data_IF_521638955481
#
_entry.id   IF_521638955481
#
_cell.length_a   1.000
_cell.length_b   1.000
_cell.length_c   1.000
_cell.angle_alpha   90.00
_cell.angle_beta   90.00
_cell.angle_gamma   90.00
#
_symmetry.space_group_name_H-M   'P 1'
#
loop_
_entity.id
_entity.type
_entity.pdbx_description
1 polymer ?
#
# COMPACT_ATOMS: atom_id res chain seq x y z
N UNK A 1 -21.36 -22.50 4.44
CA UNK A 1 -20.93 -21.00 4.09
C UNK A 1 -20.47 -20.36 3.22
N UNK A 2 -20.89 -19.35 2.33
CA UNK A 2 -20.85 -18.98 1.04
C UNK A 2 -19.36 -17.61 0.48
N UNK A 3 -18.54 -18.67 -0.49
CA UNK A 3 -17.59 -17.81 -0.45
C UNK A 3 -17.75 -16.67 -1.55
N UNK A 4 -17.76 -15.30 -1.50
CA UNK A 4 -18.04 -14.28 -2.17
C UNK A 4 -17.19 -14.05 -3.29
N UNK A 5 -17.50 -14.29 -4.70
CA UNK A 5 -16.41 -14.07 -5.72
C UNK A 5 -15.63 -12.60 -5.42
N UNK A 6 -14.92 -12.43 -5.88
CA UNK A 6 -13.93 -11.15 -6.20
C UNK A 6 -14.57 -10.33 -6.94
N UNK A 7 -15.23 -9.10 -6.34
CA UNK A 7 -15.72 -8.40 -7.32
C UNK A 7 -15.03 -7.42 -7.79
N UNK A 8 -15.00 -7.46 -9.30
CA UNK A 8 -13.73 -6.37 -9.77
C UNK A 8 -14.58 -4.68 -9.51
N UNK A 9 -15.45 -4.46 -9.47
CA UNK A 9 -16.42 -3.17 -9.21
C UNK A 9 -16.04 -2.33 -7.62
N UNK A 10 -16.53 -1.50 -7.54
CA UNK A 10 -16.90 -0.48 -6.19
C UNK A 10 -17.86 -0.70 -6.15
N UNK A 11 -18.41 -1.29 -4.89
CA UNK A 11 -19.72 -0.46 -4.61
C UNK A 11 -20.17 0.09 -3.15
N UNK A 12 -20.46 1.47 -3.01
CA UNK A 12 -20.93 2.04 -1.56
C UNK A 12 -21.85 2.13 -1.32
N UNK A 13 -22.22 2.24 0.19
CA UNK A 13 -23.43 1.95 0.97
C UNK A 13 -24.55 3.49 0.63
N UNK A 14 -25.03 3.58 0.34
CA UNK A 14 -26.13 4.65 0.26
C UNK A 14 -25.67 5.29 1.68
N UNK A 15 -25.87 6.58 1.28
CA UNK A 15 -26.45 7.67 2.61
C UNK A 15 -27.44 7.58 3.09
N UNK A 16 -28.06 7.10 3.86
CA UNK A 16 -29.02 6.82 4.89
C UNK A 16 -29.83 5.54 4.79
N UNK A 17 -29.20 4.63 4.24
CA UNK A 17 -29.47 3.03 4.32
C UNK A 17 -27.94 2.39 4.04
N UNK A 18 -27.17 1.84 4.80
CA UNK A 18 -26.09 1.03 4.99
C UNK A 18 -26.46 -0.37 4.11
N UNK A 19 -27.54 -1.13 4.35
CA UNK A 19 -27.76 -2.28 3.52
C UNK A 19 -28.47 -2.29 2.38
N UNK A 20 -28.27 -1.22 1.46
CA UNK A 20 -28.09 -0.51 0.04
C UNK A 20 -26.78 -0.43 -0.84
N UNK A 21 -26.39 -0.55 -1.46
CA UNK A 21 -25.04 0.06 -2.21
C UNK A 21 -25.69 0.60 -3.77
N UNK A 22 -24.60 1.74 -4.42
CA UNK A 22 -24.47 1.92 -5.43
C UNK A 22 -23.18 1.38 -5.74
N UNK A 23 -23.16 2.01 -7.53
CA UNK A 23 -21.77 1.48 -8.11
C UNK A 23 -20.84 2.85 -7.75
N UNK A 24 -19.92 2.72 -7.28
CA UNK A 24 -18.82 3.62 -7.12
C UNK A 24 -17.70 3.82 -7.94
N UNK A 25 -17.21 2.45 -8.91
CA UNK A 25 -16.42 2.35 -10.02
C UNK A 25 -15.59 1.26 -10.10
N UNK A 26 -14.53 1.14 -10.38
CA UNK A 26 -13.76 -0.03 -10.57
C UNK A 26 -12.66 -0.10 -9.67
N UNK A 27 -12.11 -1.71 -8.77
CA UNK A 27 -11.34 -1.41 -7.95
C UNK A 27 -9.62 -1.61 -8.50
N UNK A 28 -8.91 -0.71 -8.06
CA UNK A 28 -7.40 -0.65 -8.28
C UNK A 28 -7.06 -2.36 -8.87
N UNK A 29 -5.86 -2.65 -9.24
CA UNK A 29 -5.51 -3.48 -9.47
C UNK A 29 -4.61 -4.24 -8.57
N UNK A 30 -4.33 -3.22 -7.27
CA UNK A 30 -3.44 -3.45 -6.27
C UNK A 30 -4.35 -4.40 -5.27
N UNK A 31 -5.39 -3.55 -5.20
CA UNK A 31 -6.53 -4.03 -4.57
C UNK A 31 -7.29 -5.86 -4.80
N UNK A 32 -7.18 -5.57 -5.90
CA UNK A 32 -7.97 -7.22 -6.51
C UNK A 32 -6.68 -8.10 -6.74
N UNK A 33 -5.22 -7.93 -7.23
CA UNK A 33 -4.04 -8.61 -6.20
C UNK A 33 -3.91 -9.21 -4.71
N UNK A 34 -4.27 -7.94 -4.15
CA UNK A 34 -4.03 -8.66 -2.45
C UNK A 34 -4.96 -9.24 -1.93
N UNK A 35 -6.18 -8.94 -2.60
CA UNK A 35 -7.06 -9.77 -2.27
C UNK A 35 -7.10 -11.49 -3.05
N UNK A 36 -6.49 -11.55 -3.75
CA UNK A 36 -6.45 -12.81 -4.35
C UNK A 36 -5.37 -13.51 -3.69
N UNK A 37 -4.38 -12.90 -3.87
CA UNK A 37 -3.12 -13.19 -3.01
C UNK A 37 -3.44 -13.65 -1.58
N UNK A 38 -3.76 -13.03 -1.09
CA UNK A 38 -4.32 -12.99 0.74
C UNK A 38 -5.41 -14.38 0.97
N UNK A 39 -6.28 -14.52 -0.02
CA UNK A 39 -6.86 -15.79 -0.24
C UNK A 39 -6.73 -17.05 -0.90
N UNK A 40 -5.68 -16.73 -1.90
CA UNK A 40 -4.77 -18.29 -1.88
C UNK A 40 -3.50 -18.38 -0.74
N UNK A 41 -3.13 -17.34 -0.07
CA UNK A 41 -2.41 -17.53 1.13
C UNK A 41 -2.93 -18.05 2.28
N UNK A 42 -4.18 -17.88 2.28
CA UNK A 42 -5.33 -18.55 3.25
C UNK A 42 -5.57 -19.43 2.89
N UNK A 43 -5.83 -20.17 1.94
CA UNK A 43 -6.05 -21.83 0.78
C UNK A 43 -4.75 -22.34 1.18
N UNK A 44 -3.31 -21.94 1.52
CA UNK A 44 -1.96 -22.13 1.56
C UNK A 44 -2.08 -22.59 -0.72
N UNK A 45 -2.14 -21.97 -1.55
CA UNK A 45 -2.46 -22.14 -2.76
C UNK A 45 -1.58 -20.76 -3.29
N UNK A 46 -0.25 -20.60 -2.54
CA UNK A 46 0.18 -19.66 -3.36
C UNK A 46 1.85 -20.60 -4.02
N UNK A 47 2.11 -20.33 -5.33
CA UNK A 47 3.63 -20.82 -5.84
C UNK A 47 4.77 -20.49 -4.67
N UNK A 48 5.47 -21.68 -4.49
CA UNK A 48 6.53 -21.34 -3.65
C UNK A 48 7.71 -20.47 -3.97
N UNK A 49 7.70 -20.31 -5.22
CA UNK A 49 9.00 -19.17 -5.46
C UNK A 49 8.34 -17.63 -5.79
N UNK A 50 7.84 -17.32 -6.61
CA UNK A 50 7.12 -16.04 -6.48
C UNK A 50 5.48 -16.21 -6.66
N UNK A 51 4.71 -14.74 -6.51
CA UNK A 51 3.72 -14.50 -7.76
C UNK A 51 3.57 -12.95 -7.20
N UNK A 52 3.39 -12.49 -8.32
CA UNK A 52 3.80 -11.04 -8.46
C UNK A 52 3.05 -10.56 -9.52
N UNK A 53 2.54 -9.36 -9.29
CA UNK A 53 1.75 -8.58 -10.23
C UNK A 53 2.30 -7.97 -11.63
N UNK A 54 2.02 -7.68 -12.75
CA UNK A 54 2.52 -7.05 -13.56
C UNK A 54 2.66 -5.90 -13.04
N UNK A 55 3.96 -4.98 -13.67
CA UNK A 55 4.12 -3.50 -13.45
C UNK A 55 3.58 -2.29 -14.67
N UNK A 56 3.03 -2.68 -15.34
CA UNK A 56 2.01 -2.18 -16.13
C UNK A 56 0.39 -2.31 -15.19
N UNK A 57 0.15 -2.53 -14.15
CA UNK A 57 -0.81 -2.37 -13.40
C UNK A 57 -0.51 -1.50 -11.75
N UNK A 58 0.64 -1.08 -11.92
CA UNK A 58 1.12 -0.53 -10.63
C UNK A 58 0.75 1.11 -10.63
N UNK A 59 0.71 1.68 -9.44
CA UNK A 59 0.06 2.99 -9.61
C UNK A 59 -1.30 3.36 -9.51
N UNK A 60 -2.02 2.58 -9.07
CA UNK A 60 -3.56 2.31 -8.85
C UNK A 60 -4.06 2.60 -10.19
N UNK A 61 -3.81 1.88 -11.15
CA UNK A 61 -4.99 1.66 -12.41
C UNK A 61 -5.76 0.91 -12.09
N UNK A 62 -6.75 1.22 -12.60
CA UNK A 62 -8.36 0.79 -12.26
C UNK A 62 -8.26 -0.45 -13.07
N UNK A 63 -8.99 -1.74 -13.24
CA UNK A 63 -9.23 -2.72 -14.04
C UNK A 63 -10.32 -2.30 -14.71
N UNK A 64 -10.73 -2.49 -15.80
CA UNK A 64 -11.05 -2.44 -17.07
C UNK A 64 -12.77 -3.02 -16.55
N UNK A 65 -13.88 -2.23 -17.13
CA UNK A 65 -15.11 -2.55 -16.41
C UNK A 65 -15.27 -3.92 -17.62
N UNK A 66 -16.18 -4.98 -16.92
CA UNK A 66 -16.51 -5.72 -17.53
C UNK A 66 -15.00 -6.80 -18.01
N UNK A 67 -13.75 -6.50 -17.73
CA UNK A 67 -12.61 -7.17 -17.64
C UNK A 67 -13.13 -8.88 -16.90
N UNK A 68 -12.74 -9.90 -17.60
CA UNK A 68 -12.40 -10.90 -17.21
C UNK A 68 -11.22 -11.46 -17.26
N UNK A 69 -11.15 -12.56 -16.00
CA UNK A 69 -9.40 -13.76 -16.05
C UNK A 69 -9.45 -14.43 -16.91
N UNK A 70 -8.55 -15.28 -16.91
CA UNK A 70 -8.09 -16.49 -17.25
C UNK A 70 -6.93 -16.64 -16.80
N UNK A 71 -6.47 -18.04 -16.46
CA UNK A 71 -5.48 -18.39 -16.36
C UNK A 71 -4.74 -19.40 -17.31
N UNK A 72 -3.15 -19.65 -17.69
CA UNK A 72 -2.60 -20.45 -18.35
C UNK A 72 -1.43 -21.05 -17.42
N UNK A 73 -1.19 -22.20 -17.62
CA UNK A 73 0.18 -23.08 -16.58
C UNK A 73 0.56 -24.04 -17.64
N UNK A 74 2.24 -23.42 -17.84
CA UNK A 74 3.04 -24.12 -18.38
C UNK A 74 4.35 -24.56 -18.19
N UNK A 75 5.20 -25.27 -18.50
CA UNK A 75 6.82 -25.41 -18.48
C UNK A 75 7.42 -23.99 -19.15
N UNK A 76 8.32 -23.42 -18.16
CA UNK A 76 8.73 -22.06 -19.23
C UNK A 76 10.32 -22.74 -19.68
N UNK A 77 10.85 -21.26 -20.42
CA UNK A 77 12.11 -21.70 -20.33
C UNK A 77 13.71 -21.72 -19.48
N UNK A 78 13.13 -21.66 -18.48
CA UNK A 78 13.81 -21.23 -16.80
C UNK A 78 13.04 -22.74 -16.37
N UNK A 79 14.10 -23.30 -15.36
CA UNK A 79 14.05 -24.35 -14.52
C UNK A 79 12.41 -23.90 -13.42
N UNK A 80 11.25 -24.43 -13.37
CA UNK A 80 9.57 -24.18 -12.54
C UNK A 80 9.01 -24.57 -13.59
N UNK A 81 7.63 -24.53 -13.10
CA UNK A 81 6.54 -24.58 -13.62
C UNK A 81 6.05 -22.59 -13.49
N UNK A 82 5.11 -22.20 -14.72
CA UNK A 82 4.72 -21.02 -14.39
C UNK A 82 3.00 -20.54 -14.87
N UNK A 83 2.60 -19.78 -14.13
CA UNK A 83 1.20 -20.04 -13.91
C UNK A 83 1.21 -18.02 -14.28
N UNK A 84 0.81 -18.04 -15.31
CA UNK A 84 0.31 -16.24 -15.81
C UNK A 84 -1.29 -16.20 -15.81
N UNK A 85 -1.39 -15.31 -15.32
CA UNK A 85 -3.21 -14.69 -15.22
C UNK A 85 -3.00 -13.78 -16.02
N UNK A 86 -4.26 -13.48 -16.92
CA UNK A 86 -4.60 -12.50 -17.85
C UNK A 86 -5.66 -11.66 -17.47
N UNK A 87 -5.71 -10.50 -17.84
CA UNK A 87 -6.94 -9.82 -17.85
C UNK A 87 -7.19 -8.91 -19.34
N UNK A 88 -8.91 -10.13 -19.91
CA UNK A 88 -9.32 -10.08 -20.96
C UNK A 88 -10.73 -8.73 -20.93
N UNK A 89 -10.71 -7.78 -21.98
CA UNK A 89 -12.09 -7.13 -22.01
C UNK A 89 -11.73 -6.86 -23.56
N UNK A 90 -13.45 -5.93 -23.82
CA UNK A 90 -13.55 -5.44 -25.07
C UNK A 90 -13.29 -4.01 -25.31
N UNK A 91 -12.89 -3.23 -26.12
CA UNK A 91 -12.28 -2.10 -26.07
C UNK A 91 -12.38 -1.68 -27.79
N UNK A 92 -13.40 -0.79 -27.93
CA UNK A 92 -14.13 -0.41 -29.49
C UNK A 92 -14.85 -1.88 -30.52
N UNK A 93 -14.99 -2.56 -29.13
CA UNK A 93 -15.41 -4.37 -30.25
C UNK A 93 -14.16 -5.04 -30.26
N UNK A 94 -12.79 -4.62 -30.17
CA UNK A 94 -11.77 -5.64 -29.93
C UNK A 94 -11.29 -6.25 -29.10
N UNK A 95 -10.95 -7.57 -28.76
CA UNK A 95 -10.85 -8.16 -27.76
C UNK A 95 -9.36 -7.82 -27.02
N UNK A 96 -9.19 -7.09 -25.93
CA UNK A 96 -7.74 -6.56 -25.23
C UNK A 96 -7.58 -7.85 -24.36
N UNK A 97 -6.20 -8.00 -24.29
CA UNK A 97 -5.57 -8.94 -23.29
C UNK A 97 -4.25 -8.55 -22.96
N UNK A 98 -3.94 -8.75 -21.78
CA UNK A 98 -3.19 -7.83 -20.91
C UNK A 98 -2.58 -9.16 -20.17
N UNK A 99 -1.37 -9.29 -19.56
CA UNK A 99 -1.13 -9.80 -18.66
C UNK A 99 -1.15 -9.08 -17.31
N UNK A 100 -1.63 -9.93 -16.12
CA UNK A 100 -2.08 -9.21 -14.82
C UNK A 100 -0.89 -9.94 -13.70
N UNK A 101 -1.26 -11.24 -13.55
CA UNK A 101 -0.10 -11.69 -12.30
C UNK A 101 0.81 -13.00 -13.00
N UNK A 102 2.11 -12.64 -12.49
CA UNK A 102 3.26 -14.03 -13.21
C UNK A 102 3.24 -14.70 -11.45
N UNK A 103 3.39 -16.07 -11.91
CA UNK A 103 3.52 -16.99 -10.81
C UNK A 103 4.21 -18.39 -11.02
N UNK A 104 5.56 -18.54 -9.92
CA UNK A 104 6.22 -19.93 -10.46
C UNK A 104 6.68 -20.44 -9.33
N UNK A 105 6.95 -21.59 -9.74
CA UNK A 105 7.35 -22.76 -8.94
C UNK A 105 8.87 -23.09 -8.70
N UNK A 106 9.41 -23.29 -7.48
CA UNK A 106 10.87 -23.54 -7.06
C UNK A 106 11.16 -24.95 -8.23
N UNK A 107 10.48 -25.99 -8.87
CA UNK A 107 10.91 -27.47 -8.67
C UNK A 107 9.63 -27.59 -10.19
N UNK A 108 10.48 -28.29 -11.02
CA UNK A 108 9.72 -28.65 -12.40
C UNK A 108 9.07 -29.85 -12.25
N UNK A 109 8.85 -30.42 -11.75
CA UNK A 109 8.38 -31.94 -11.69
C UNK A 109 6.63 -31.80 -11.81
N UNK A 110 5.96 -33.16 -12.24
CA UNK A 110 4.43 -32.99 -12.72
C UNK A 110 4.22 -32.95 -11.69
N UNK A 111 4.78 -32.63 -10.02
CA UNK A 111 3.91 -32.59 -8.80
C UNK A 111 3.71 -31.10 -8.75
N UNK A 112 4.63 -30.57 -8.89
CA UNK A 112 4.64 -28.69 -9.27
C UNK A 112 3.76 -28.53 -10.39
N UNK A 113 3.66 -29.32 -11.83
CA UNK A 113 2.76 -29.01 -12.65
C UNK A 113 1.41 -28.90 -11.99
N UNK A 114 0.66 -30.33 -11.19
CA UNK A 114 -0.62 -30.63 -10.27
C UNK A 114 -0.91 -29.12 -9.57
N UNK A 115 0.19 -28.97 -8.76
CA UNK A 115 0.12 -28.25 -7.62
C UNK A 115 -0.07 -26.70 -8.41
N UNK A 116 0.39 -25.87 -9.92
CA UNK A 116 0.00 -24.86 -10.25
C UNK A 116 -1.03 -25.45 -10.93
N UNK A 117 -1.94 -26.52 -11.66
CA UNK A 117 -3.33 -26.03 -12.05
C UNK A 117 -4.11 -25.88 -10.84
N UNK A 118 -3.66 -26.32 -9.32
CA UNK A 118 -4.96 -26.13 -8.49
C UNK A 118 -4.54 -24.71 -8.32
N UNK A 119 -3.81 -23.95 -8.43
CA UNK A 119 -3.54 -22.72 -8.08
C UNK A 119 -4.16 -22.05 -9.37
N UNK A 120 -4.67 -22.33 -10.62
CA UNK A 120 -5.10 -22.00 -11.63
C UNK A 120 -6.68 -21.81 -11.57
N UNK A 121 -6.93 -23.00 -10.81
CA UNK A 121 -8.12 -23.20 -10.71
C UNK A 121 -8.96 -22.45 -9.61
N UNK A 122 -8.26 -22.44 -8.22
CA UNK A 122 -8.41 -21.55 -6.90
C UNK A 122 -8.59 -20.27 -7.47
N UNK A 123 -7.77 -20.02 -8.29
CA UNK A 123 -7.74 -18.09 -8.71
C UNK A 123 -9.25 -18.29 -9.44
N UNK A 124 -9.14 -19.23 -10.80
CA UNK A 124 -10.99 -19.29 -11.91
C UNK A 124 -11.94 -18.91 -10.68
N UNK A 125 -11.91 -19.98 -10.07
CA UNK A 125 -13.22 -20.01 -8.70
C UNK A 125 -13.51 -18.47 -7.86
N UNK A 126 -12.42 -17.93 -7.55
CA UNK A 126 -12.03 -17.10 -7.04
C UNK A 126 -12.98 -15.48 -7.55
N UNK A 127 -12.88 -15.63 -8.47
CA UNK A 127 -14.08 -14.50 -9.65
C UNK A 127 -15.02 -15.19 -10.22
N UNK A 128 -15.05 -16.32 -10.30
CA UNK A 128 -16.23 -16.82 -10.94
C UNK A 128 -16.80 -17.57 -10.14
N UNK A 129 -16.64 -18.00 -8.70
CA UNK A 129 -17.22 -19.03 -8.10
C UNK A 129 -17.48 -20.32 -8.22
N UNK A 130 -18.01 -21.15 -7.90
CA UNK A 130 -18.14 -22.82 -7.68
C UNK A 130 -18.56 -22.99 -9.33
N UNK A 131 -19.15 -22.41 -10.21
CA UNK A 131 -19.73 -22.77 -11.49
C UNK A 131 -19.74 -21.52 -12.40
N UNK A 132 -19.58 -22.47 -13.46
CA UNK A 132 -19.22 -22.02 -14.67
C UNK A 132 -20.07 -21.25 -15.25
N UNK A 133 -20.26 -20.19 -16.14
CA UNK A 133 -20.79 -19.34 -16.72
C UNK A 133 -21.82 -19.73 -17.55
N UNK A 134 -21.91 -21.16 -17.86
CA UNK A 134 -22.66 -21.93 -18.73
C UNK A 134 -23.59 -22.81 -18.17
N UNK A 135 -23.34 -23.18 -16.61
CA UNK A 135 -24.49 -23.63 -15.98
C UNK A 135 -26.10 -24.03 -16.19
N UNK A 136 -26.57 -23.95 -17.55
CA UNK A 136 -28.11 -23.83 -17.72
C UNK A 136 -28.93 -25.00 -17.80
N UNK A 137 -28.11 -26.32 -17.11
CA UNK A 137 -28.69 -27.39 -16.79
C UNK A 137 -28.44 -28.31 -15.47
N UNK A 138 -28.66 -27.32 -14.04
CA UNK A 138 -29.27 -28.23 -12.69
C UNK A 138 -30.68 -29.00 -12.71
N UNK A 139 -30.27 -30.42 -12.69
CA UNK A 139 -31.71 -31.35 -12.56
C UNK A 139 -32.40 -30.74 -11.12
N UNK A 140 -33.36 -30.80 -11.09
CA UNK A 140 -34.42 -30.87 -10.03
C UNK A 140 -33.96 -32.16 -9.22
N UNK A 141 -33.32 -31.88 -8.22
CA UNK A 141 -32.66 -32.64 -6.85
C UNK A 141 -31.30 -32.46 -6.44
N UNK A 142 -30.57 -31.79 -7.04
CA UNK A 142 -29.11 -31.54 -6.63
C UNK A 142 -29.07 -30.79 -4.80
N UNK A 143 -28.42 -31.10 -3.90
CA UNK A 143 -27.92 -30.22 -3.13
C UNK A 143 -27.09 -29.31 -3.22
N UNK A 144 -27.55 -27.88 -2.98
CA UNK A 144 -26.04 -27.11 -3.40
C UNK A 144 -25.22 -27.85 -2.68
N UNK A 145 -24.01 -28.26 -3.34
CA UNK A 145 -22.41 -28.47 -3.02
C UNK A 145 -21.95 -27.32 -2.34
N UNK A 146 -21.25 -27.29 -1.01
CA UNK A 146 -20.57 -26.22 -0.15
C UNK A 146 -19.87 -25.54 -1.18
N UNK A 147 -20.11 -24.27 -1.79
CA UNK A 147 -19.54 -23.25 -2.25
C UNK A 147 -18.00 -22.37 -2.06
N UNK A 148 -17.15 -23.77 -1.68
CA UNK A 148 -15.79 -23.27 -0.73
C UNK A 148 -14.58 -24.09 -1.00
N UNK A 149 -14.64 -24.96 -2.13
CA UNK A 149 -13.85 -26.40 -2.12
C UNK A 149 -13.00 -25.68 -2.89
N UNK A 150 -12.03 -26.17 -2.88
CA UNK A 150 -10.92 -25.83 -4.11
C UNK A 150 -10.98 -27.29 -5.17
N UNK A 151 -11.23 -28.39 -4.01
CA UNK A 151 -10.80 -29.76 -4.68
C UNK A 151 -12.30 -30.69 -4.64
N UNK A 152 -12.83 -31.46 -5.49
CA UNK A 152 -14.13 -31.47 -5.49
C UNK A 152 -13.73 -33.10 -5.12
N UNK A 153 -14.17 -33.53 -3.51
CA UNK A 153 -14.15 -34.82 -2.67
C UNK A 153 -15.58 -35.20 -2.88
N UNK A 154 -16.06 -36.48 -2.56
CA UNK A 154 -16.96 -36.75 -2.44
C UNK A 154 -17.43 -36.72 -0.87
N UNK A 155 -18.29 -36.20 -0.19
CA UNK A 155 -18.68 -36.60 1.12
C UNK A 155 -17.98 -37.49 2.31
N UNK A 156 -18.13 -38.84 1.33
CA UNK A 156 -17.51 -39.26 2.64
C UNK A 156 -15.93 -39.92 2.33
N UNK A 157 -15.47 -39.96 1.13
CA UNK A 157 -13.77 -39.16 0.80
C UNK A 157 -13.39 -38.09 2.05
N UNK A 158 -13.61 -37.34 1.66
CA UNK A 158 -13.69 -36.05 2.49
C UNK A 158 -13.46 -35.81 3.70
N UNK A 159 -14.60 -36.50 4.36
CA UNK A 159 -14.53 -36.64 6.02
C UNK A 159 -13.56 -38.02 6.49
N UNK A 160 -13.15 -38.37 5.49
CA UNK A 160 -12.60 -39.88 5.67
C UNK A 160 -10.76 -39.02 5.60
N UNK A 161 -10.38 -38.41 4.69
CA UNK A 161 -8.83 -37.84 4.73
C UNK A 161 -9.04 -36.89 6.05
N UNK A 162 -9.72 -36.20 5.92
CA UNK A 162 -10.01 -35.03 6.95
C UNK A 162 -9.83 -35.26 8.09
N UNK A 163 -10.78 -36.96 8.59
CA UNK A 163 -9.91 -38.24 10.23
C UNK A 163 -8.54 -37.87 10.12
N UNK A 164 -8.04 -38.71 8.91
CA UNK A 164 -6.81 -38.96 8.94
C UNK A 164 -5.42 -37.84 9.08
N UNK A 165 -6.06 -36.87 8.70
CA UNK A 165 -5.14 -35.62 8.90
C UNK A 165 -5.22 -34.89 10.02
N UNK A 166 -6.45 -35.38 10.99
CA UNK A 166 -6.82 -34.66 12.59
C UNK A 166 -5.98 -35.53 12.99
N UNK A 167 -6.15 -37.23 13.69
CA UNK A 167 -5.74 -38.10 13.58
C UNK A 167 -3.62 -38.03 13.53
N UNK A 168 -3.37 -37.69 12.79
CA UNK A 168 -2.15 -37.05 12.45
C UNK A 168 -1.29 -35.88 12.96
N UNK A 169 -2.43 -35.24 13.27
CA UNK A 169 -2.02 -33.74 13.69
C UNK A 169 -2.44 -33.87 15.30
N UNK A 170 -2.83 -34.41 16.00
CA UNK A 170 -3.00 -34.50 17.24
C UNK A 170 -1.72 -35.69 17.45
N UNK A 171 -1.23 -36.17 17.02
CA UNK A 171 0.11 -37.16 17.05
C UNK A 171 1.13 -35.81 16.63
N UNK A 172 1.49 -35.08 16.17
CA UNK A 172 2.63 -34.11 15.57
C UNK A 172 1.89 -32.78 16.38
N UNK A 173 2.12 -32.34 17.31
CA UNK A 173 1.59 -31.04 17.80
C UNK A 173 2.87 -30.05 17.44
N UNK A 174 3.91 -30.21 17.52
CA UNK A 174 4.72 -29.17 17.16
C UNK A 174 5.72 -29.05 15.65
N UNK A 175 5.06 -29.57 14.84
CA UNK A 175 5.47 -28.93 12.99
C UNK A 175 4.28 -29.15 12.37
N UNK A 176 3.00 -28.04 12.35
CA UNK A 176 1.86 -27.99 11.91
C UNK A 176 1.38 -27.73 10.76
N UNK A 177 2.51 -26.36 10.21
CA UNK A 177 1.88 -25.66 9.04
C UNK A 177 1.53 -26.54 7.71
N UNK A 178 1.60 -27.35 7.18
CA UNK A 178 1.44 -28.14 6.00
C UNK A 178 0.37 -28.57 6.46
N UNK A 179 -0.23 -29.74 7.49
CA UNK A 179 -1.71 -30.23 7.83
C UNK A 179 -2.85 -29.37 8.45
N UNK A 180 -2.70 -28.26 8.12
CA UNK A 180 -3.55 -27.03 8.37
C UNK A 180 -3.85 -26.23 7.00
N UNK A 181 -2.84 -25.97 6.31
CA UNK A 181 -2.42 -25.62 4.64
C UNK A 181 -3.59 -26.69 3.89
N UNK A 182 -3.74 -28.16 3.80
CA UNK A 182 -4.34 -29.43 3.45
C UNK A 182 -5.29 -28.89 3.87
N UNK A 183 -6.06 -28.96 5.24
CA UNK A 183 -7.28 -28.79 5.84
C UNK A 183 -7.84 -27.73 4.88
N UNK A 184 -7.85 -26.56 5.22
CA UNK A 184 -8.25 -25.19 4.70
C UNK A 184 -8.26 -25.29 2.82
N UNK A 185 -7.65 -26.24 2.16
CA UNK A 185 -7.61 -26.68 0.81
C UNK A 185 -8.86 -27.38 0.30
N UNK A 186 -9.14 -28.26 1.83
CA UNK A 186 -10.46 -29.26 1.44
C UNK A 186 -11.90 -28.73 1.92
N UNK A 187 -11.96 -28.02 2.96
CA UNK A 187 -12.73 -27.30 3.78
C UNK A 187 -13.20 -25.63 3.28
N UNK A 188 -12.19 -25.07 3.11
CA UNK A 188 -12.20 -23.41 2.66
C UNK A 188 -11.83 -22.47 3.95
N UNK A 189 -12.46 -23.14 4.76
CA UNK A 189 -12.39 -22.33 6.33
C UNK A 189 -12.26 -23.60 7.44
N UNK A 190 -10.85 -23.26 8.33
CA UNK A 190 -10.74 -23.98 9.55
C UNK A 190 -11.87 -23.75 10.85
N UNK A 191 -12.74 -22.71 10.54
CA UNK A 191 -13.94 -22.56 11.46
C UNK A 191 -15.28 -23.23 10.93
N UNK A 192 -15.31 -23.50 9.39
CA UNK A 192 -16.41 -24.28 9.43
C UNK A 192 -16.38 -25.81 9.51
N UNK A 193 -15.03 -26.31 9.34
CA UNK A 193 -14.49 -27.77 9.68
C UNK A 193 -14.35 -27.77 11.08
N UNK A 194 -14.52 -26.77 12.03
CA UNK A 194 -14.38 -27.16 13.11
C UNK A 194 -16.09 -27.13 13.72
N UNK A 195 -17.09 -26.64 13.19
CA UNK A 195 -18.39 -26.83 13.18
C UNK A 195 -18.96 -28.28 12.69
N UNK A 196 -18.18 -28.32 11.68
CA UNK A 196 -18.62 -29.92 11.40
C UNK A 196 -18.19 -31.35 12.15
N UNK A 197 -17.19 -31.12 12.85
CA UNK A 197 -16.17 -32.00 13.37
C UNK A 197 -16.83 -32.29 14.92
N UNK A 198 -17.23 -31.10 15.55
CA UNK A 198 -17.81 -30.87 16.89
C UNK A 198 -16.38 -30.56 17.86
N UNK A 199 -16.32 -29.70 18.40
CA UNK A 199 -15.04 -29.27 19.37
C UNK A 199 -14.43 -30.70 20.35
N UNK A 200 -13.92 -30.79 19.67
CA UNK A 200 -12.70 -31.73 20.75
C UNK A 200 -11.55 -32.08 19.62
N UNK A 201 -9.99 -31.90 20.43
CA UNK A 201 -9.07 -31.07 21.15
C UNK A 201 -8.49 -29.69 20.79
N UNK A 202 -9.20 -28.29 20.46
CA UNK A 202 -8.58 -27.48 20.71
C UNK A 202 -9.19 -26.38 21.01
N UNK A 203 -8.61 -26.05 22.41
CA UNK A 203 -9.28 -24.45 23.26
C UNK A 203 -8.82 -23.94 22.38
N UNK A 204 -9.12 -23.00 21.41
CA UNK A 204 -8.89 -21.66 20.59
C UNK A 204 -9.52 -20.92 21.89
N UNK A 205 -8.39 -19.86 22.00
CA UNK A 205 -9.16 -18.77 22.59
C UNK A 205 -10.30 -17.75 22.26
N UNK A 206 -11.06 -17.17 22.65
CA UNK A 206 -11.89 -16.53 21.64
C UNK A 206 -11.03 -14.91 20.87
N UNK A 207 -9.54 -14.60 21.24
CA UNK A 207 -8.78 -14.20 20.39
C UNK A 207 -8.77 -14.72 18.91
N UNK A 208 -7.81 -16.49 19.23
CA UNK A 208 -7.70 -16.81 18.42
C UNK A 208 -8.68 -16.67 17.18
N UNK A 209 -9.84 -17.36 17.69
CA UNK A 209 -11.29 -17.79 16.68
C UNK A 209 -11.40 -16.17 16.16
N UNK A 210 -11.06 -15.17 16.76
CA UNK A 210 -11.31 -13.91 16.36
C UNK A 210 -10.80 -13.44 14.86
N UNK A 211 -8.91 -13.99 15.11
CA UNK A 211 -8.67 -13.82 14.15
C UNK A 211 -8.61 -14.80 12.80
N UNK A 212 -8.97 -15.64 12.91
CA UNK A 212 -9.20 -17.01 12.09
C UNK A 212 -10.75 -16.31 11.54
N UNK A 213 -11.82 -15.74 11.86
CA UNK A 213 -12.76 -14.93 11.21
C UNK A 213 -12.33 -14.15 10.55
N UNK A 214 -11.62 -12.79 11.16
CA UNK A 214 -10.63 -12.00 9.95
C UNK A 214 -9.99 -12.65 8.41
N UNK A 215 -8.71 -13.45 9.03
CA UNK A 215 -8.72 -14.04 7.72
C UNK A 215 -9.42 -14.74 7.30
N UNK A 216 -10.42 -15.77 7.62
CA UNK A 216 -11.53 -16.33 6.74
C UNK A 216 -12.18 -14.71 6.33
N UNK A 217 -12.40 -14.23 5.93
CA UNK A 217 -13.28 -12.57 5.86
C UNK A 217 -15.03 -13.41 6.81
N UNK A 218 -15.06 -13.61 7.59
CA UNK A 218 -16.47 -14.38 8.51
C UNK A 218 -17.06 -12.74 8.90
N UNK A 219 -17.41 -12.29 8.33
CA UNK A 219 -17.79 -10.90 9.10
C UNK A 219 -18.97 -11.10 10.27
N UNK A 220 -20.20 -11.89 10.16
CA UNK A 220 -20.53 -12.01 10.55
C UNK A 220 -20.62 -12.84 12.35
N UNK A 221 -18.95 -13.89 11.85
CA UNK A 221 -18.56 -13.87 13.15
C UNK A 221 -17.61 -13.48 14.17
N UNK A 222 -16.56 -12.39 12.93
CA UNK A 222 -16.49 -11.28 13.87
C UNK A 222 -17.06 -10.62 14.56
N UNK A 223 -18.09 -9.92 14.16
CA UNK A 223 -19.25 -9.37 14.74
C UNK A 223 -19.76 -10.00 16.26
N UNK A 224 -19.64 -11.09 16.93
CA UNK A 224 -20.13 -11.90 17.54
C UNK A 224 -18.85 -12.28 18.25
N UNK A 225 -17.85 -12.03 17.79
CA UNK A 225 -16.62 -12.66 18.86
C UNK A 225 -15.64 -11.71 19.74
N UNK A 226 -15.56 -10.26 18.38
CA UNK A 226 -15.07 -9.11 19.07
C UNK A 226 -15.26 -8.52 20.48
N UNK A 227 -16.52 -8.52 21.03
CA UNK A 227 -17.15 -8.11 22.00
C UNK A 227 -16.59 -9.19 23.44
N UNK A 228 -16.42 -10.38 23.38
CA UNK A 228 -15.15 -11.37 24.02
C UNK A 228 -14.19 -11.13 24.99
N UNK A 229 -13.09 -10.22 23.38
CA UNK A 229 -12.00 -9.76 23.71
C UNK A 229 -11.16 -8.48 23.17
N UNK A 230 -12.30 -7.46 23.91
CA UNK A 230 -12.42 -5.66 23.90
C UNK A 230 -10.74 -5.53 24.27
N UNK A 231 -9.85 -6.18 25.24
CA UNK A 231 -8.85 -5.71 25.46
C UNK A 231 -7.54 -6.35 24.65
N UNK A 232 -7.89 -6.92 23.44
CA UNK A 232 -7.14 -6.80 22.25
C UNK A 232 -7.15 -5.96 20.96
N UNK A 233 -7.66 -4.82 21.21
CA UNK A 233 -8.34 -3.83 19.79
C UNK A 233 -6.74 -3.71 19.35
N UNK A 234 -5.89 -3.39 20.12
CA UNK A 234 -4.92 -2.93 19.24
C UNK A 234 -4.13 -4.19 18.11
N UNK A 235 -4.20 -5.12 18.76
CA UNK A 235 -3.94 -6.23 18.08
C UNK A 235 -4.51 -6.72 16.62
N UNK A 236 -6.42 -6.58 16.90
CA UNK A 236 -7.19 -7.07 15.84
C UNK A 236 -7.10 -5.49 15.32
N UNK A 237 -6.92 -4.80 15.20
CA UNK A 237 -6.84 -3.59 14.34
C UNK A 237 -5.87 -4.09 13.30
N UNK A 238 -4.55 -4.42 13.83
CA UNK A 238 -3.47 -4.73 12.67
C UNK A 238 -4.35 -5.58 11.81
N UNK A 239 -4.74 -7.03 12.57
CA UNK A 239 -4.88 -7.78 11.60
C UNK A 239 -6.30 -7.43 10.31
N UNK A 240 -7.68 -6.79 11.18
CA UNK A 240 -8.77 -6.28 10.61
C UNK A 240 -8.13 -5.23 9.29
N UNK A 241 -6.83 -4.26 9.45
CA UNK A 241 -6.46 -3.21 8.56
C UNK A 241 -5.42 -4.30 7.52
N UNK A 242 -4.78 -5.22 7.65
CA UNK A 242 -4.34 -6.00 6.89
C UNK A 242 -5.26 -7.04 5.96
N UNK A 243 -6.41 -7.34 6.14
CA UNK A 243 -7.05 -8.10 5.32
C UNK A 243 -7.56 -7.10 4.23
N UNK A 244 -7.42 -7.50 3.26
CA UNK A 244 -7.59 -6.69 1.62
C UNK A 244 -8.82 -7.49 1.26
N UNK A 245 -9.93 -6.23 0.50
CA UNK A 245 -11.13 -6.60 -0.11
C UNK A 245 -12.34 -5.85 1.15
N UNK A 246 -13.11 -5.46 0.31
CA UNK A 246 -14.14 -4.62 1.04
C UNK A 246 -14.61 -5.37 2.75
N UNK A 247 -14.86 -6.97 2.84
CA UNK A 247 -14.84 -7.40 3.65
C UNK A 247 -13.87 -6.70 5.03
N UNK A 248 -12.69 -6.60 4.48
CA UNK A 248 -11.59 -5.97 5.86
C UNK A 248 -11.76 -4.77 5.87
N UNK A 249 -12.56 -3.57 4.90
CA UNK A 249 -12.77 -2.40 5.19
C UNK A 249 -13.81 -2.28 5.98
N UNK A 250 -15.20 -2.72 5.90
CA UNK A 250 -16.27 -3.26 6.60
C UNK A 250 -15.86 -3.70 8.04
N UNK A 251 -14.74 -4.66 8.36
CA UNK A 251 -14.42 -5.41 9.54
C UNK A 251 -13.63 -3.76 10.26
N UNK A 252 -12.82 -3.44 9.49
CA UNK A 252 -12.11 -2.41 10.27
C UNK A 252 -12.96 -1.35 10.86
N UNK A 253 -13.64 -0.54 10.11
CA UNK A 253 -15.15 0.09 10.34
C UNK A 253 -15.75 0.02 11.41
N UNK A 254 -16.18 -1.29 11.60
CA UNK A 254 -16.93 -1.87 12.44
C UNK A 254 -16.04 -1.99 13.83
N UNK A 255 -14.65 -2.34 14.14
CA UNK A 255 -13.66 -2.18 15.39
C UNK A 255 -13.44 -0.70 15.58
N UNK A 256 -13.36 0.31 14.63
CA UNK A 256 -12.73 1.97 14.71
C UNK A 256 -13.94 2.38 15.66
N UNK A 257 -15.94 1.96 15.23
CA UNK A 257 -16.62 2.49 15.87
C UNK A 257 -16.82 1.96 17.10
N UNK A 258 -16.39 0.99 17.49
CA UNK A 258 -16.74 -0.39 19.01
C UNK A 258 -15.40 -0.20 19.89
N UNK A 259 -14.30 0.13 19.08
CA UNK A 259 -13.26 0.33 20.40
C UNK A 259 -12.81 1.98 20.70
N UNK A 260 -12.71 1.95 22.06
CA UNK A 260 -12.41 3.52 22.73
C UNK A 260 -11.33 4.47 22.14
N UNK A 261 -9.95 3.54 21.96
CA UNK A 261 -8.62 4.48 22.18
C UNK A 261 -7.67 3.35 21.74
N UNK A 262 -6.86 3.45 20.46
CA UNK A 262 -5.97 2.13 20.18
C UNK A 262 -4.17 3.06 20.55
N UNK A 263 -2.96 2.54 20.65
CA UNK A 263 -2.12 3.10 20.71
C UNK A 263 -1.61 3.64 19.45
N UNK A 264 -0.30 4.69 19.57
CA UNK A 264 -0.04 5.22 18.57
C UNK A 264 0.69 4.20 17.63
N UNK A 265 1.40 2.92 18.12
CA UNK A 265 2.33 2.31 17.40
C UNK A 265 1.46 1.40 16.66
N UNK A 266 0.07 0.75 17.25
CA UNK A 266 -0.51 -0.39 17.06
C UNK A 266 -1.20 0.29 15.43
N UNK A 267 -1.68 1.27 16.00
CA UNK A 267 -2.55 2.31 14.59
C UNK A 267 -1.62 2.55 13.73
N UNK A 268 -0.37 2.91 13.63
CA UNK A 268 0.33 3.22 12.82
C UNK A 268 0.90 1.90 11.93
N UNK A 269 1.02 0.63 12.58
CA UNK A 269 0.97 -0.67 12.15
C UNK A 269 -0.20 -1.14 11.12
N UNK A 270 -1.84 -0.30 11.72
CA UNK A 270 -2.30 -0.71 11.17
C UNK A 270 -2.66 -0.46 9.66
N UNK A 271 -1.91 1.28 9.91
CA UNK A 271 -2.03 2.02 8.47
C UNK A 271 -1.33 1.52 7.83
N UNK A 272 -0.17 1.13 8.01
CA UNK A 272 0.87 -0.12 7.28
C UNK A 272 0.07 -1.21 6.25
N UNK A 273 -0.60 -1.91 7.42
CA UNK A 273 -1.08 -2.75 6.96
C UNK A 273 -2.34 -2.91 5.85
N UNK A 274 -2.70 -1.39 6.11
CA UNK A 274 -3.90 -0.84 5.30
C UNK A 274 -3.39 -0.70 3.83
N UNK A 275 -1.93 -0.12 3.47
CA UNK A 275 -1.46 0.34 2.48
C UNK A 275 -0.99 -0.87 1.67
N UNK A 276 -0.63 -1.99 2.44
CA UNK A 276 -0.31 -3.00 1.13
C UNK A 276 -1.17 -4.06 0.89
N UNK A 277 -2.77 -3.54 1.26
CA UNK A 277 -3.79 -4.26 0.57
C UNK A 277 -4.18 -3.12 -1.00
N UNK A 278 -3.70 -1.78 -0.78
CA UNK A 278 -3.84 -1.07 -2.36
C UNK A 278 -4.89 -0.21 -1.99
N UNK A 279 -5.93 -0.11 -0.92
CA UNK A 279 -7.45 0.35 -0.45
C UNK A 279 -7.25 1.74 -0.04
N UNK A 280 -6.57 2.30 -1.22
CA UNK A 280 -6.38 3.67 -0.56
C UNK A 280 -7.74 4.60 0.40
N UNK A 281 -8.93 4.44 0.00
CA UNK A 281 -9.90 5.20 0.67
C UNK A 281 -10.50 4.50 2.09
N UNK A 282 -9.55 3.28 2.57
CA UNK A 282 -9.49 2.61 3.70
C UNK A 282 -8.02 3.52 4.52
N UNK A 283 -7.17 3.42 3.56
CA UNK A 283 -6.25 4.39 4.27
C UNK A 283 -6.07 5.69 4.74
N UNK A 284 -6.89 6.36 3.94
CA UNK A 284 -7.52 7.74 4.01
C UNK A 284 -8.31 7.73 5.32
N UNK A 285 -9.21 6.69 5.45
CA UNK A 285 -10.16 6.78 7.02
C UNK A 285 -9.50 6.67 7.89
N UNK A 286 -8.60 5.79 7.85
CA UNK A 286 -7.77 5.68 8.89
C UNK A 286 -6.71 6.60 9.61
N UNK A 287 -6.14 7.39 8.79
CA UNK A 287 -5.43 8.52 8.65
C UNK A 287 -6.32 9.55 9.38
N UNK A 288 -7.56 9.79 8.43
CA UNK A 288 -8.45 11.08 9.14
C UNK A 288 -8.66 10.34 10.61
N UNK A 289 -9.54 9.53 11.21
CA UNK A 289 -9.67 9.14 12.29
C UNK A 289 -8.71 9.00 13.53
N UNK A 290 -7.76 8.86 12.90
CA UNK A 290 -6.19 9.10 14.03
C UNK A 290 -6.37 9.94 14.84
N UNK A 291 -6.74 11.09 14.65
CA UNK A 291 -7.10 12.28 15.56
C UNK A 291 -7.73 12.45 16.64
N UNK A 292 -8.90 11.18 16.47
CA UNK A 292 -10.39 10.69 17.47
C UNK A 292 -9.53 9.84 18.04
N UNK A 293 -9.05 8.70 17.68
CA UNK A 293 -9.11 7.52 17.91
C UNK A 293 -7.70 6.75 19.01
N UNK A 294 -6.79 8.03 18.38
CA UNK A 294 -5.50 7.53 19.24
C UNK A 294 -5.68 8.06 20.70
N UNK A 295 -4.75 7.66 21.52
CA UNK A 295 -4.94 7.77 22.99
C UNK A 295 -3.66 8.78 23.47
N UNK A 296 -2.87 9.02 22.23
CA UNK A 296 -2.10 10.36 22.24
C UNK A 296 -1.96 10.68 20.95
N UNK A 297 -1.48 12.17 21.19
CA UNK A 297 -1.38 12.45 19.31
C UNK A 297 -0.28 12.43 18.81
N UNK A 298 -0.61 12.05 17.65
CA UNK A 298 0.82 11.61 16.63
C UNK A 298 0.47 12.34 15.28
N UNK A 299 1.11 13.58 15.78
CA UNK A 299 0.98 14.78 14.02
C UNK A 299 1.82 14.03 12.91
N UNK A 300 2.75 13.49 13.20
CA UNK A 300 3.98 12.40 12.61
C UNK A 300 3.01 11.63 11.70
N UNK A 301 1.99 10.83 12.23
CA UNK A 301 1.35 9.56 11.55
C UNK A 301 0.89 9.86 10.07
N UNK A 302 0.47 10.78 9.27
CA UNK A 302 0.04 10.84 8.50
C UNK A 302 1.54 10.98 7.29
N UNK A 303 2.53 11.92 7.97
CA UNK A 303 4.30 11.65 7.21
C UNK A 303 4.81 10.26 7.00
N UNK A 304 4.40 9.48 8.26
CA UNK A 304 4.78 8.47 8.11
C UNK A 304 4.22 7.26 7.40
N UNK A 305 2.96 7.33 7.09
CA UNK A 305 2.29 6.38 6.60
C UNK A 305 2.39 6.99 5.01
N UNK A 306 2.42 7.86 4.60
CA UNK A 306 2.73 8.18 3.25
C UNK A 306 4.27 7.90 2.43
N UNK A 307 5.15 8.43 3.95
CA UNK A 307 6.49 7.89 3.76
C UNK A 307 6.55 6.35 3.29
N UNK A 308 6.07 5.26 4.20
CA UNK A 308 5.67 3.97 3.63
C UNK A 308 4.83 3.51 2.58
N UNK A 309 3.80 4.43 2.33
CA UNK A 309 3.31 3.99 0.81
C UNK A 309 4.07 4.23 -0.28
N UNK A 310 4.98 5.68 -0.57
CA UNK A 310 5.23 6.09 -1.06
C UNK A 310 7.14 5.07 -1.17
N UNK A 311 7.55 4.50 0.16
CA UNK A 311 8.81 3.37 -0.90
C UNK A 311 8.32 2.15 -1.16
N UNK A 312 6.94 1.59 -0.39
CA UNK A 312 6.37 0.32 -0.76
C UNK A 312 5.82 0.10 -1.88
N UNK A 313 5.97 1.17 -2.87
CA UNK A 313 5.27 1.23 -4.26
C UNK A 313 3.68 1.36 -4.88
N UNK A 314 3.26 1.51 -3.71
CA UNK A 314 1.89 2.57 -3.27
C UNK A 314 2.07 3.75 -3.46
N UNK A 315 2.20 4.36 -4.44
CA UNK A 315 2.50 5.89 -4.76
C UNK A 315 1.34 6.65 -5.56
N UNK A 316 0.41 5.91 -5.36
CA UNK A 316 -1.12 6.41 -5.57
C UNK A 316 -1.56 6.65 -4.44
N UNK A 317 -1.53 5.94 -3.46
CA UNK A 317 -2.25 6.46 -1.94
C UNK A 317 -1.10 7.38 -1.15
N UNK A 318 0.05 6.95 -1.79
CA UNK A 318 1.05 8.21 -1.20
C UNK A 318 0.62 10.00 -1.33
N UNK A 319 0.04 9.49 -2.69
CA UNK A 319 -0.10 11.44 -3.29
C UNK A 319 -1.81 11.10 -2.58
N UNK A 320 -2.56 10.56 -2.59
CA UNK A 320 -3.84 10.54 -2.34
C UNK A 320 -3.86 11.45 -0.93
N UNK A 321 -2.91 10.51 -0.11
CA UNK A 321 -2.72 11.32 1.42
C UNK A 321 -2.11 12.81 1.00
N UNK A 322 -1.09 12.93 0.29
CA UNK A 322 -0.74 14.20 0.22
C UNK A 322 -1.16 15.34 0.25
N UNK A 323 -2.33 15.19 -0.86
CA UNK A 323 -3.53 15.94 -1.41
C UNK A 323 -4.19 16.51 -0.09
N UNK A 324 -4.53 15.26 1.01
CA UNK A 324 -5.58 15.50 1.89
C UNK A 324 -4.93 16.13 2.99
N UNK A 325 -3.68 16.07 3.29
CA UNK A 325 -3.42 16.19 4.80
C UNK A 325 -2.61 18.18 4.47
N UNK A 326 -2.65 18.31 6.08
CA UNK A 326 -3.14 19.34 6.21
C UNK A 326 -1.47 19.95 6.12
N UNK A 327 -1.07 21.11 6.14
CA UNK A 327 0.37 21.77 6.40
C UNK A 327 0.86 21.28 7.34
N UNK A 328 0.20 21.12 8.57
CA UNK A 328 0.31 21.09 9.89
C UNK A 328 1.12 19.33 10.04
N UNK A 329 0.57 18.79 9.17
CA UNK A 329 0.63 17.63 9.25
C UNK A 329 1.76 17.10 8.41
N UNK A 330 1.75 17.74 7.17
CA UNK A 330 3.13 17.30 6.44
C UNK A 330 4.42 18.18 7.08
N UNK A 331 4.34 19.29 7.78
CA UNK A 331 5.23 19.86 8.54
C UNK A 331 6.19 19.22 9.41
N UNK A 332 5.35 18.15 10.50
CA UNK A 332 5.26 17.13 11.44
C UNK A 332 6.23 15.67 10.82
N UNK A 333 5.78 15.71 9.56
CA UNK A 333 6.15 14.49 8.55
C UNK A 333 7.73 14.16 8.55
N UNK A 334 8.22 13.51 8.74
CA UNK A 334 9.92 12.78 8.58
C UNK A 334 10.76 13.44 7.76
N UNK A 335 11.68 13.96 7.67
CA UNK A 335 12.16 15.20 6.69
C UNK A 335 12.67 14.49 5.58
N UNK A 336 13.06 12.85 5.58
CA UNK A 336 13.44 12.05 4.72
C UNK A 336 12.04 11.93 3.53
N UNK A 337 10.90 12.04 3.99
CA UNK A 337 9.81 12.03 2.64
C UNK A 337 10.03 13.03 1.50
N UNK A 338 10.45 14.28 1.58
CA UNK A 338 10.64 15.27 0.87
C UNK A 338 12.00 14.50 0.01
N UNK A 339 13.20 14.63 0.58
CA UNK A 339 14.26 13.55 0.12
C UNK A 339 14.23 12.13 -0.69
N UNK A 340 13.15 11.73 -0.07
CA UNK A 340 12.95 10.45 -1.45
C UNK A 340 12.16 11.15 -2.44
N UNK A 341 11.14 11.61 -2.83
CA UNK A 341 10.44 12.14 -3.83
C UNK A 341 11.61 13.81 -4.81
N UNK A 342 12.40 13.73 -4.06
CA UNK A 342 13.43 14.20 -5.11
C UNK A 342 14.42 13.40 -5.79
N UNK A 343 15.02 12.30 -4.75
CA UNK A 343 15.88 11.31 -4.90
C UNK A 343 15.27 10.51 -6.49
N UNK A 344 13.51 10.46 -6.07
CA UNK A 344 12.78 9.35 -7.38
C UNK A 344 12.35 10.42 -8.72
N UNK A 345 12.87 11.51 -8.41
CA UNK A 345 12.41 12.18 -9.48
C UNK A 345 11.17 12.56 -9.90
N UNK A 346 10.31 12.38 -8.41
CA UNK A 346 8.93 12.95 -8.19
C UNK A 346 8.46 14.32 -8.05
N UNK A 347 8.76 15.23 -9.20
CA UNK A 347 8.58 16.58 -9.21
C UNK A 347 7.22 17.08 -8.67
N UNK A 348 6.27 16.87 -9.13
CA UNK A 348 5.02 17.21 -8.65
C UNK A 348 4.88 16.73 -6.95
N UNK A 349 5.36 16.10 -6.73
CA UNK A 349 5.36 15.34 -4.94
C UNK A 349 5.88 16.37 -4.37
N UNK A 350 7.26 16.31 -4.62
CA UNK A 350 8.50 17.51 -4.26
C UNK A 350 7.99 18.74 -4.11
N UNK A 351 7.18 19.17 -5.44
CA UNK A 351 6.41 20.57 -5.28
C UNK A 351 5.03 20.61 -3.89
N UNK A 352 4.24 19.74 -4.20
CA UNK A 352 3.66 19.78 -2.65
C UNK A 352 3.68 19.40 -1.88
N UNK A 353 4.63 18.56 -1.22
CA UNK A 353 5.34 18.96 -0.23
C UNK A 353 5.97 20.19 0.39
N UNK A 354 6.54 20.80 -0.66
CA UNK A 354 7.10 22.24 -0.16
C UNK A 354 6.06 23.24 -0.19
N UNK A 355 5.49 23.12 -0.72
CA UNK A 355 4.18 24.05 -0.63
C UNK A 355 3.06 23.85 0.55
N UNK A 356 3.02 22.84 0.55
CA UNK A 356 2.54 22.33 1.99
C UNK A 356 3.53 22.64 3.37
N UNK A 357 4.68 22.53 3.30
CA UNK A 357 5.76 23.41 4.06
C UNK A 357 5.97 21.89 5.08
N UNK A 358 6.80 21.17 4.01
CA UNK A 358 7.43 20.37 4.55
C UNK A 358 8.83 20.85 4.96
N UNK A 359 9.20 20.10 6.28
CA UNK A 359 10.48 20.57 6.64
C UNK A 359 12.14 19.70 6.31
N UNK A 360 12.82 19.84 5.51
CA UNK A 360 14.07 19.19 4.92
C UNK A 360 14.86 19.00 6.13
N UNK A 361 14.98 19.92 7.29
CA UNK A 361 16.39 20.02 8.20
C UNK A 361 17.56 19.93 7.34
N UNK A 362 18.47 18.82 8.26
CA UNK A 362 19.31 18.36 7.61
C UNK A 362 19.70 17.65 5.89
N UNK A 363 18.97 17.00 6.00
CA UNK A 363 18.31 16.88 4.69
C UNK A 363 18.41 17.42 3.07
N UNK A 364 18.01 18.77 3.84
CA UNK A 364 18.58 20.15 2.65
C UNK A 364 19.54 19.45 2.07
N UNK A 365 21.00 19.77 2.01
CA UNK A 365 21.84 19.39 1.77
C UNK A 365 22.39 18.02 0.84
N UNK A 366 20.95 16.97 1.63
CA UNK A 366 21.65 15.75 0.90
C UNK A 366 20.32 15.85 -0.60
N UNK A 367 19.08 16.45 -0.24
CA UNK A 367 18.18 16.76 -1.41
C UNK A 367 18.87 17.48 -2.58
N UNK A 368 19.76 18.88 -2.36
CA UNK A 368 20.13 19.62 -3.57
C UNK A 368 21.48 18.65 -4.01
N UNK A 369 22.02 18.02 -3.37
CA UNK A 369 22.88 17.48 -3.38
C UNK A 369 22.57 16.19 -4.53
N UNK A 370 21.61 15.37 -4.53
CA UNK A 370 20.81 14.39 -5.68
C UNK A 370 20.45 15.12 -6.27
N UNK A 371 19.44 16.47 -6.47
CA UNK A 371 19.03 17.06 -7.70
C UNK A 371 19.87 17.66 -8.53
N UNK A 372 21.20 18.39 -8.20
CA UNK A 372 22.13 18.81 -8.78
C UNK A 372 23.55 17.78 -9.17
N UNK A 373 23.70 16.91 -8.62
CA UNK A 373 23.69 15.65 -9.11
C UNK A 373 23.67 14.87 -10.14
N UNK A 374 22.00 15.17 -10.62
CA UNK A 374 21.81 14.23 -11.83
C UNK A 374 21.29 15.37 -12.93
N UNK A 375 21.91 16.45 -12.36
CA UNK A 375 21.77 17.32 -13.65
C UNK A 375 20.28 17.80 -13.24
N UNK A 376 19.51 18.23 -12.95
CA UNK A 376 18.21 18.42 -12.37
C UNK A 376 18.08 19.74 -11.45
N UNK A 377 18.83 20.86 -12.39
CA UNK A 377 19.60 22.25 -11.85
C UNK A 377 18.11 22.91 -11.31
N UNK A 378 17.62 23.05 -12.80
CA UNK A 378 16.36 23.58 -12.96
C UNK A 378 15.52 23.21 -11.49
N UNK A 379 15.82 21.86 -11.29
CA UNK A 379 14.22 21.66 -10.24
C UNK A 379 14.58 21.89 -8.98
N UNK A 380 15.96 22.09 -8.53
CA UNK A 380 16.74 22.09 -7.26
C UNK A 380 15.97 23.90 -7.24
N UNK A 381 16.40 24.68 -8.10
CA UNK A 381 16.24 26.19 -8.36
C UNK A 381 14.41 26.73 -7.94
N UNK A 382 13.90 25.19 -8.57
CA UNK A 382 12.28 25.56 -7.68
C UNK A 382 12.16 25.31 -7.01
N UNK A 383 12.63 24.33 -6.48
CA UNK A 383 12.06 23.90 -4.88
C UNK A 383 12.81 25.52 -3.92
N UNK A 384 13.52 25.53 -4.12
CA UNK A 384 14.58 27.02 -3.47
C UNK A 384 13.22 28.21 -3.82
N UNK A 385 12.86 28.25 -5.08
CA UNK A 385 11.71 29.28 -5.32
C UNK A 385 10.72 29.24 -4.37
N UNK A 386 10.01 28.04 -4.59
CA UNK A 386 8.62 27.73 -3.36
C UNK A 386 9.25 28.04 -2.29
N UNK A 387 10.10 28.17 -1.39
CA UNK A 387 10.31 27.94 -0.34
C UNK A 387 11.04 27.04 0.70
N UNK A 388 11.32 26.35 0.17
CA UNK A 388 11.83 25.39 0.35
C UNK A 388 12.65 25.57 1.59
N UNK A 389 12.60 25.19 3.03
CA UNK A 389 13.66 25.74 4.31
C UNK A 389 14.56 25.26 4.19
N UNK A 390 15.88 26.27 4.09
CA UNK A 390 17.31 25.68 4.19
C UNK A 390 17.49 26.84 5.27
N UNK A 391 18.35 26.14 6.54
CA UNK A 391 18.77 26.54 7.25
C UNK A 391 20.26 27.44 6.64
N UNK A 392 20.31 28.72 7.81
CA UNK A 392 21.84 29.97 7.02
C UNK A 392 22.53 29.22 7.67
N UNK A 393 23.00 28.26 8.47
CA UNK A 393 24.16 27.77 8.44
C UNK A 393 24.16 26.24 7.98
N UNK A 394 23.05 25.89 7.12
CA UNK A 394 23.79 24.45 6.55
C UNK A 394 24.43 24.79 5.05
N UNK A 395 25.82 24.98 5.29
CA UNK A 395 26.70 25.12 4.44
C UNK A 395 27.26 23.78 3.46
N UNK A 396 26.47 22.87 4.26
CA UNK A 396 26.85 21.63 3.29
C UNK A 396 25.79 21.63 1.89
N UNK A 397 24.61 22.17 2.00
CA UNK A 397 23.75 22.94 0.79
C UNK A 397 24.20 23.65 0.04
N UNK A 398 24.97 24.82 0.50
CA UNK A 398 25.76 25.05 -0.74
C UNK A 398 26.57 24.89 -1.29
N UNK A 399 27.62 24.33 -0.61
CA UNK A 399 28.42 23.42 -1.27
C UNK A 399 27.99 22.44 -2.04
N UNK A 400 27.32 21.87 -1.79
CA UNK A 400 26.57 20.50 -2.81
C UNK A 400 26.15 21.60 -4.32
N UNK A 401 25.44 22.50 -3.76
CA UNK A 401 25.18 23.57 -5.21
C UNK A 401 26.52 23.81 -6.24
N UNK A 402 27.74 24.52 -5.20
CA UNK A 402 28.94 24.57 -5.79
C UNK A 402 29.73 23.60 -6.72
N UNK A 403 29.62 22.24 -5.86
CA UNK A 403 30.43 21.40 -6.06
C UNK A 403 29.80 20.68 -7.29
N UNK A 404 28.85 20.71 -7.46
CA UNK A 404 28.05 20.00 -8.68
C UNK A 404 27.61 21.22 -9.45
N UNK A 405 28.46 22.58 -9.72
CA UNK A 405 28.42 23.64 -11.32
C UNK A 405 26.68 23.75 -11.32
N UNK A 406 25.94 24.12 -9.72
CA UNK A 406 24.96 24.71 -10.14
C UNK A 406 24.34 26.06 -9.33
N UNK A 407 24.86 27.09 -10.08
CA UNK A 407 25.07 28.68 -9.30
C UNK A 407 23.83 28.94 -9.30
N UNK A 408 22.88 28.97 -10.06
CA UNK A 408 21.70 29.51 -9.83
C UNK A 408 20.85 28.82 -8.33
N UNK A 409 20.70 27.76 -8.39
CA UNK A 409 20.52 27.41 -7.06
C UNK A 409 21.53 27.81 -5.93
N UNK A 410 22.69 28.23 -6.32
CA UNK A 410 23.53 28.67 -4.54
C UNK A 410 23.11 29.93 -4.61
N UNK A 411 23.05 30.60 -5.93
CA UNK A 411 22.35 31.88 -5.80
C UNK A 411 21.36 32.72 -4.80
N UNK A 412 20.45 31.26 -4.92
CA UNK A 412 19.14 30.98 -4.21
C UNK A 412 19.31 31.30 -2.72
N UNK A 413 20.23 30.23 -1.96
CA UNK A 413 20.52 29.89 -0.89
C UNK A 413 21.40 31.17 0.03
N UNK A 414 21.60 32.17 -1.27
CA UNK A 414 22.24 33.62 -0.61
C UNK A 414 21.54 34.57 -0.38
N UNK A 415 20.53 34.56 -1.18
CA UNK A 415 19.46 35.63 -0.85
C UNK A 415 18.51 35.05 0.23
N UNK A 416 18.45 33.88 0.26
CA UNK A 416 17.66 33.24 1.36
C UNK A 416 18.80 33.30 2.73
N UNK A 417 19.37 33.90 2.65
CA UNK A 417 20.52 34.63 4.01
C UNK A 417 21.51 33.87 4.48
N UNK A 418 21.50 32.83 3.06
CA UNK A 418 23.61 32.22 3.73
C UNK A 418 24.07 33.39 4.06
N UNK A 419 25.54 33.00 4.69
CA UNK A 419 26.15 34.30 4.69
C UNK A 419 27.72 33.38 4.18
N UNK A 420 27.74 34.10 2.94
CA UNK A 420 29.46 33.61 1.72
C UNK A 420 30.63 33.87 2.30
N UNK A 421 30.75 34.89 3.31
CA UNK A 421 32.54 34.38 3.89
C UNK A 421 32.74 33.32 5.11
N UNK A 422 31.01 33.05 5.60
CA UNK A 422 30.96 31.84 6.75
C UNK A 422 31.42 30.70 5.84
N UNK A 423 30.50 31.04 4.53
CA UNK A 423 30.92 29.63 3.75
C UNK A 423 32.43 29.65 3.18
N UNK A 424 32.84 29.86 2.76
CA UNK A 424 34.44 30.11 2.49
C UNK A 424 35.23 29.98 3.40
N UNK A 425 35.25 29.95 4.95
CA UNK A 425 35.84 29.63 6.04
C UNK A 425 35.53 28.56 5.88
N UNK A 426 34.48 28.15 6.42
CA UNK A 426 33.71 26.54 6.42
C UNK A 426 34.14 25.25 5.39
N UNK A 427 34.46 25.96 4.11
CA UNK A 427 34.75 25.45 2.91
C UNK A 427 36.50 24.97 2.76
N UNK A 428 37.14 26.08 3.69
CA UNK A 428 38.58 25.82 3.22
C UNK A 428 39.25 24.73 3.15
N UNK A 429 38.90 23.66 4.01
CA UNK A 429 39.62 22.51 4.01
C UNK A 429 38.94 20.88 3.49
N UNK A 430 37.58 21.61 2.48
CA UNK A 430 37.05 20.19 1.86
C UNK A 430 37.33 20.39 0.46
N UNK A 431 37.07 19.16 0.32
CA UNK A 431 37.64 18.88 -1.73
C UNK A 431 37.16 19.76 -2.22
N UNK A 432 38.31 20.04 -3.80
CA UNK A 432 37.28 21.16 -4.41
C UNK A 432 36.87 20.20 -5.85
N UNK A 433 36.04 20.00 -6.73
CA UNK A 433 36.08 19.51 -7.46
C UNK A 433 35.76 20.08 -8.44
N UNK A 434 36.09 19.71 -10.03
CA UNK A 434 35.98 20.57 -11.28
C UNK A 434 34.68 20.92 -11.00
N UNK A 435 35.42 22.66 -11.82
CA UNK A 435 33.66 24.20 -11.86
C UNK A 435 33.44 24.23 -10.40
N UNK A 436 34.23 23.94 -9.54
CA UNK A 436 34.55 24.68 -8.21
C UNK A 436 34.32 26.31 -8.37
N UNK A 437 35.40 26.45 -8.54
CA UNK A 437 36.40 27.49 -8.65
C UNK A 437 35.60 28.67 -9.64
N UNK A 438 35.06 28.19 -10.83
CA UNK A 438 33.88 28.83 -11.33
C UNK A 438 32.84 29.07 -10.99
N UNK A 439 31.93 28.37 -10.02
CA UNK A 439 31.32 28.82 -9.31
C UNK A 439 31.15 29.54 -8.21
N UNK A 440 32.11 29.67 -7.43
CA UNK A 440 32.63 30.44 -6.74
C UNK A 440 32.73 31.80 -7.07
N UNK A 441 33.24 32.10 -8.37
CA UNK A 441 33.59 33.56 -9.13
C UNK A 441 32.78 33.91 -9.22
N UNK A 442 31.57 33.22 -10.13
CA UNK A 442 29.97 33.57 -10.30
C UNK A 442 29.15 34.22 -8.87
N UNK A 443 29.41 33.24 -7.62
CA UNK A 443 28.47 33.62 -6.72
C UNK A 443 29.61 34.91 -6.30
N UNK A 444 30.57 35.01 -5.71
CA UNK A 444 31.65 36.09 -5.77
C UNK A 444 31.08 37.42 -6.44
N UNK A 445 30.87 37.24 -7.42
CA UNK A 445 30.54 38.70 -8.76
C UNK A 445 28.99 38.69 -8.60
N UNK A 446 28.51 37.36 -7.93
CA UNK A 446 26.87 38.10 -7.46
C UNK A 446 26.49 38.57 -6.13
N UNK A 447 27.26 38.68 -5.30
CA UNK A 447 27.31 38.63 -4.09
C UNK A 447 27.82 40.63 -4.02
N UNK A 448 28.81 40.68 -4.89
CA UNK A 448 29.37 42.17 -5.11
C UNK A 448 28.71 43.11 -5.57
N UNK A 449 27.75 42.44 -6.79
CA UNK A 449 26.73 43.31 -7.14
C UNK A 449 26.09 43.95 -6.20
N UNK A 450 25.70 45.69 -6.37
CA UNK A 450 24.76 46.12 -5.52
C UNK A 450 23.43 45.88 -6.16
N UNK A 451 22.54 44.72 -4.56
CA UNK A 451 21.33 44.71 -4.78
C UNK A 451 20.56 45.97 -4.79
N UNK A 452 19.81 46.18 -5.54
CA UNK A 452 19.40 47.38 -5.72
C UNK A 452 17.72 46.87 -5.15
N UNK A 453 17.18 46.81 -4.09
CA UNK A 453 15.87 46.57 -3.96
C UNK A 453 15.05 47.74 -4.60
N UNK A 454 14.29 47.66 -5.26
CA UNK A 454 12.68 48.50 -5.19
C UNK A 454 11.94 48.73 -3.93
N UNK A 455 12.30 48.99 -3.00
CA UNK A 455 11.04 49.81 -1.94
C UNK A 455 9.83 50.03 -2.40
N UNK A 456 8.78 49.86 -2.38
CA UNK A 456 7.39 50.59 -2.86
C UNK A 456 7.82 51.77 -1.64
N UNK A 457 8.42 52.79 -2.55
CA UNK A 457 8.35 54.29 -1.78
C UNK A 457 6.64 54.60 -1.45
N UNK A 458 6.95 54.62 -0.09
CA UNK A 458 5.73 55.22 0.30
C UNK A 458 5.81 56.75 -0.10
N UNK A 459 4.42 57.06 -0.41
CA UNK A 459 3.80 58.20 -1.08
C UNK A 459 3.63 59.20 -0.55
N UNK A 460 4.11 60.26 -0.57
CA UNK A 460 4.22 61.41 0.72
C UNK A 460 2.67 61.98 0.39
N UNK A 461 1.52 61.67 1.16
CA UNK A 461 0.28 61.98 1.52
C UNK A 461 0.87 63.83 1.43
N UNK A 462 0.22 64.09 -0.26
CA UNK A 462 -0.09 65.70 -0.23
C UNK A 462 -1.44 66.15 0.21
N UNK A 463 -1.36 66.83 1.57
CA UNK A 463 -2.36 67.47 1.83
C UNK A 463 -2.73 68.44 1.21
N UNK A 464 -4.48 68.73 0.47
CA UNK A 464 -4.93 69.53 0.35
C UNK A 464 -6.53 69.73 0.87
N UNK A 465 -6.56 70.34 1.89
CA UNK A 465 -7.91 71.12 2.41
C UNK A 465 -8.10 71.84 0.95
N UNK A 466 -9.61 72.55 1.06
CA UNK A 466 -10.81 73.03 1.70
C UNK A 466 -11.76 72.60 0.60
#
# INVERSE_FOLDING_TARGET
MKMKPIELSRREPLPGDPRQTQYAGQRTAQEVFAELKHRLEGMGCLPDEYFLMDREWENGREIPKDADIFCTTDYGSSEGVYLDVYLKWYENDQPVTKSFITGKTLGESGADLDRMFLISSAITKAFHGDRGTYARYLRLGEQPEPESRIVHLNPAEQRTIIKALVEQRERQEQAMSQTEQLLRRMTGSITAYMDEVGQRPLRMSDYDKTVLAIRDGELDAFQNLYPRVPDRADDLLIEVAGRPGVVGGNMTLMLLAAADRFSPDAYLTACKRAVETGDSQRVQTLVKEAKNLLAEQAPSLPGEVILYAYTEGHRNIAKDLITQCTPEQIAAAHPKLLRWAAEKLDFQTAVDLVDKGAQPGDEAASILRALTGQRQEWMAEHLLERGMPVEPDNYAALYACVSNQAPGAAKLLLDHGMDLEKYKTWAEHRPKGEGYAETMEELAAYWSEPRNSPQPEDSPMGGMSL
#
